data_IF_003812442527
#
_entry.id   IF_003812442527
#
_cell.length_a   1.000
_cell.length_b   1.000
_cell.length_c   1.000
_cell.angle_alpha   90.00
_cell.angle_beta   90.00
_cell.angle_gamma   90.00
#
_symmetry.space_group_name_H-M   'P 1'
#
loop_
_entity.id
_entity.type
_entity.pdbx_description
1 polymer ?
#
# COMPACT_ATOMS: atom_id res chain seq x y z
N UNK A 1 1.08 0.30 0.81
CA UNK A 1 0.30 0.16 1.98
C UNK A 1 -0.60 -0.69 1.76
N UNK A 2 -1.44 -1.20 3.00
CA UNK A 2 -3.56 -2.00 3.10
C UNK A 2 -4.18 -0.81 3.24
N UNK A 3 -5.56 -0.87 2.62
CA UNK A 3 -5.85 -0.07 2.90
C UNK A 3 -7.04 0.55 4.02
N UNK A 4 -6.38 -0.55 4.93
CA UNK A 4 -6.57 0.13 6.66
C UNK A 4 -5.82 0.85 6.99
N UNK A 5 -4.39 0.78 6.65
CA UNK A 5 -3.16 2.21 6.36
C UNK A 5 -4.18 3.53 6.36
N UNK A 6 -4.04 3.73 5.00
CA UNK A 6 -4.67 4.40 3.98
C UNK A 6 -5.89 4.90 4.90
N UNK A 7 -6.72 4.28 5.14
CA UNK A 7 -8.03 4.34 5.96
C UNK A 7 -7.73 5.67 7.07
N UNK A 8 -6.78 5.24 8.09
CA UNK A 8 -7.03 5.52 9.44
C UNK A 8 -5.68 7.30 9.55
N UNK A 9 -4.66 6.54 8.60
CA UNK A 9 -3.76 7.83 8.34
C UNK A 9 -4.51 8.94 7.78
N UNK A 10 -5.13 8.47 6.44
CA UNK A 10 -5.87 9.82 5.79
C UNK A 10 -7.14 10.64 7.04
N UNK A 11 -7.13 10.03 7.69
CA UNK A 11 -8.30 10.47 8.74
C UNK A 11 -7.70 10.84 9.77
N UNK A 12 -6.21 10.42 9.94
CA UNK A 12 -5.79 11.21 10.93
C UNK A 12 -5.29 12.45 10.31
N UNK A 13 -4.84 12.25 9.28
CA UNK A 13 -4.41 13.99 8.56
C UNK A 13 -5.36 14.71 8.38
N UNK A 14 -6.52 14.22 7.95
CA UNK A 14 -7.61 15.26 7.79
C UNK A 14 -7.79 15.68 8.81
N UNK A 15 -7.70 15.65 10.09
CA UNK A 15 -8.09 15.84 11.45
C UNK A 15 -7.36 17.35 12.00
N UNK A 16 -5.52 16.41 11.68
CA UNK A 16 -4.44 17.03 11.71
C UNK A 16 -4.39 18.35 10.76
N UNK A 17 -4.31 18.70 9.45
CA UNK A 17 -4.32 19.87 8.26
C UNK A 17 -5.73 20.68 8.61
N UNK A 18 -7.35 20.12 8.94
CA UNK A 18 -8.48 20.95 8.93
C UNK A 18 -9.37 20.57 9.78
N UNK A 19 -9.01 20.28 10.97
CA UNK A 19 -9.60 20.34 12.22
C UNK A 19 -10.85 21.56 12.82
N UNK A 20 -11.74 21.59 12.20
CA UNK A 20 -12.80 22.72 12.81
C UNK A 20 -13.07 23.72 11.25
N UNK A 21 -11.52 23.71 10.00
CA UNK A 21 -11.53 23.79 8.50
C UNK A 21 -12.09 23.70 7.76
N UNK A 22 -12.54 22.60 7.79
CA UNK A 22 -13.31 21.64 6.64
C UNK A 22 -14.47 20.79 7.59
N UNK A 23 -15.52 20.39 6.75
CA UNK A 23 -16.61 19.45 6.95
C UNK A 23 -15.95 18.38 7.09
N UNK A 24 -16.05 17.52 8.02
CA UNK A 24 -15.95 15.91 8.56
C UNK A 24 -14.55 15.91 8.30
N UNK A 25 -13.53 16.28 8.63
CA UNK A 25 -12.05 16.49 8.01
C UNK A 25 -11.66 15.36 8.08
N UNK A 26 -11.81 14.21 9.43
CA UNK A 26 -11.16 12.83 9.30
C UNK A 26 -12.08 11.57 8.23
N UNK A 27 -12.97 12.44 7.92
CA UNK A 27 -14.18 11.17 7.01
C UNK A 27 -13.81 11.41 5.29
N UNK A 28 -13.63 12.90 5.60
CA UNK A 28 -13.36 13.18 3.71
C UNK A 28 -11.41 12.86 3.59
N UNK A 29 -10.57 12.97 5.12
CA UNK A 29 -9.33 12.04 4.65
C UNK A 29 -8.60 11.06 4.52
N UNK A 30 -10.36 10.17 4.86
CA UNK A 30 -9.73 8.56 5.37
C UNK A 30 -10.32 8.54 3.39
N UNK A 31 -11.68 8.95 3.34
CA UNK A 31 -11.56 8.72 1.87
C UNK A 31 -10.84 9.19 0.61
N UNK A 32 -10.29 10.21 0.91
CA UNK A 32 -9.45 10.48 0.06
C UNK A 32 -8.24 9.89 -0.23
N UNK A 33 -7.46 9.38 0.68
CA UNK A 33 -6.43 8.33 0.73
C UNK A 33 -6.65 7.21 0.45
N UNK A 34 -7.85 6.62 0.06
CA UNK A 34 -7.92 5.60 -0.50
C UNK A 34 -8.44 5.78 -1.98
N UNK A 35 -8.75 6.83 -2.54
CA UNK A 35 -9.41 7.29 -3.69
C UNK A 35 -8.62 6.83 -5.12
N UNK A 36 -7.16 6.80 -4.92
CA UNK A 36 -6.43 6.18 -6.28
C UNK A 36 -6.61 4.42 -6.14
N UNK A 37 -6.79 3.92 -5.14
CA UNK A 37 -7.37 2.69 -5.04
C UNK A 37 -8.82 1.99 -5.39
N UNK A 38 -9.63 3.08 -5.33
CA UNK A 38 -10.82 3.37 -5.28
C UNK A 38 -11.38 3.81 -7.07
N UNK A 39 -10.72 4.27 -7.63
CA UNK A 39 -10.95 4.67 -8.57
C UNK A 39 -10.27 3.27 -9.45
N UNK A 40 -9.18 3.46 -9.23
CA UNK A 40 -8.32 1.79 -9.82
C UNK A 40 -9.46 0.74 -9.95
N UNK A 41 -10.04 0.20 -9.16
CA UNK A 41 -11.01 -1.03 -9.08
C UNK A 41 -12.24 -0.55 -10.18
N UNK A 42 -12.82 1.18 -9.86
CA UNK A 42 -13.78 1.46 -11.00
C UNK A 42 -13.20 1.50 -12.11
N UNK A 43 -12.21 1.85 -12.72
CA UNK A 43 -11.75 2.11 -13.85
C UNK A 43 -11.06 1.01 -14.79
N UNK A 44 -10.95 -0.25 -13.92
CA UNK A 44 -10.36 -2.16 -14.48
C UNK A 44 -11.75 -2.13 -15.42
N UNK A 45 -11.18 -2.95 -16.22
CA UNK A 45 -12.34 -3.42 -16.93
C UNK A 45 -13.05 -4.28 -16.36
N UNK A 46 -14.40 -4.60 -16.37
CA UNK A 46 -15.32 -5.71 -16.27
C UNK A 46 -14.72 -6.98 -16.52
N UNK A 47 -13.72 -7.54 -16.49
CA UNK A 47 -13.09 -8.72 -17.15
C UNK A 47 -11.95 -9.72 -16.73
N UNK A 48 -11.96 -10.73 -14.90
CA UNK A 48 -11.14 -11.53 -14.88
C UNK A 48 -9.86 -10.71 -14.32
N UNK A 49 -9.44 -11.63 -13.47
CA UNK A 49 -8.39 -11.85 -12.26
C UNK A 49 -6.91 -11.26 -13.58
N UNK A 50 -6.79 -10.89 -14.37
CA UNK A 50 -5.97 -10.47 -15.17
C UNK A 50 -5.73 -8.98 -15.28
N UNK A 51 -6.84 -8.33 -15.09
CA UNK A 51 -7.10 -7.01 -14.94
C UNK A 51 -6.14 -6.19 -13.93
N UNK A 52 -6.51 -7.00 -12.71
CA UNK A 52 -5.51 -6.61 -11.45
C UNK A 52 -3.98 -6.38 -11.74
N UNK A 53 -3.34 -7.29 -12.85
CA UNK A 53 -1.66 -7.08 -12.88
C UNK A 53 -1.60 -5.47 -14.26
N UNK A 54 -2.75 -5.37 -14.79
CA UNK A 54 -2.34 -4.70 -16.08
C UNK A 54 -3.01 -3.38 -14.63
N UNK A 55 -3.57 -3.14 -14.16
CA UNK A 55 -4.25 -1.76 -13.38
C UNK A 55 -3.47 -1.41 -12.07
N UNK A 56 -3.38 -2.40 -11.61
CA UNK A 56 -2.76 -2.09 -10.14
C UNK A 56 -1.08 -1.10 -10.19
N UNK A 57 -1.62 -0.13 -9.92
CA UNK A 57 -1.03 1.12 -9.17
C UNK A 57 -1.01 1.77 -10.90
N UNK A 58 -1.41 1.58 -11.58
CA UNK A 58 -1.75 2.34 -13.00
C UNK A 58 -1.84 4.07 -12.71
N UNK A 59 -2.29 4.68 -13.63
CA UNK A 59 -2.18 5.83 -13.79
C UNK A 59 -2.84 6.52 -12.48
N UNK A 60 -3.62 5.75 -11.60
CA UNK A 60 -4.35 6.60 -10.84
C UNK A 60 -3.25 6.84 -9.21
N UNK A 61 -2.11 6.20 -9.50
CA UNK A 61 -0.94 5.74 -8.95
C UNK A 61 0.30 6.93 -9.28
N UNK A 62 -0.10 7.44 -9.72
CA UNK A 62 1.04 8.71 -10.93
C UNK A 62 0.81 9.82 -10.08
N UNK A 63 1.74 10.80 -10.23
CA UNK A 63 2.08 12.52 -9.69
C UNK A 63 0.93 12.78 -10.35
N UNK A 64 0.85 12.85 -11.92
CA UNK A 64 -0.82 13.57 -12.99
C UNK A 64 -1.69 12.94 -12.45
N UNK A 65 -1.74 12.03 -12.17
CA UNK A 65 -3.46 11.10 -11.53
C UNK A 65 -3.82 11.42 -10.05
N UNK A 66 -2.86 11.29 -9.46
CA UNK A 66 -2.96 12.20 -7.92
C UNK A 66 -3.45 13.68 -8.09
N UNK A 67 -2.66 14.12 -9.08
CA UNK A 67 -3.50 15.78 -9.09
C UNK A 67 -4.81 16.04 -9.57
N UNK A 68 -4.84 14.50 -10.88
CA UNK A 68 -6.39 14.89 -11.13
C UNK A 68 -7.42 14.41 -10.57
N UNK A 69 -7.32 13.68 -9.50
CA UNK A 69 -7.78 13.57 -8.45
C UNK A 69 -8.15 14.14 -7.42
N UNK A 70 -6.78 14.81 -6.76
CA UNK A 70 -6.79 16.01 -6.05
C UNK A 70 -8.39 17.25 -6.18
N UNK A 71 -7.79 17.67 -7.28
CA UNK A 71 -8.73 18.82 -8.08
C UNK A 71 -9.78 18.13 -8.23
N UNK A 72 -10.63 17.48 -9.11
CA UNK A 72 -11.65 16.76 -8.88
C UNK A 72 -12.55 16.48 -7.42
N UNK A 73 -11.73 15.65 -6.59
CA UNK A 73 -12.01 15.32 -5.10
C UNK A 73 -12.50 16.87 -4.64
N UNK A 74 -11.40 17.85 -4.51
CA UNK A 74 -11.75 19.07 -3.81
C UNK A 74 -12.60 20.02 -4.67
N UNK A 75 -13.09 19.86 -6.06
CA UNK A 75 -14.71 20.49 -6.49
C UNK A 75 -15.94 19.89 -6.40
N UNK A 76 -15.31 18.43 -6.00
CA UNK A 76 -16.84 17.64 -5.36
C UNK A 76 -16.72 18.15 -3.99
N UNK A 77 -16.16 17.76 -3.12
CA UNK A 77 -16.64 17.84 -1.85
C UNK A 77 -16.79 19.35 -1.29
N UNK A 78 -15.77 20.83 -2.11
CA UNK A 78 -16.19 22.00 -1.71
C UNK A 78 -17.20 22.91 -2.37
N UNK A 79 -17.24 22.18 -3.66
CA UNK A 79 -19.11 22.21 -4.06
C UNK A 79 -20.08 21.59 -3.45
N UNK A 80 -20.35 20.49 -3.08
CA UNK A 80 -21.44 20.10 -1.79
C UNK A 80 -21.17 20.68 -0.94
N UNK A 81 -19.97 21.33 -0.03
CA UNK A 81 -20.08 21.39 0.99
C UNK A 81 -20.31 23.07 1.16
N UNK A 82 -20.17 24.20 0.39
CA UNK A 82 -20.44 25.32 -0.45
C UNK A 82 -22.26 25.38 -0.46
N UNK A 83 -22.47 24.68 -0.96
CA UNK A 83 -24.19 23.98 -1.35
C UNK A 83 -25.07 23.99 -0.17
N UNK A 84 -24.28 22.76 0.76
CA UNK A 84 -24.97 22.82 1.92
C UNK A 84 -25.33 23.88 2.98
N UNK A 85 -24.08 24.32 3.02
CA UNK A 85 -23.63 25.23 3.81
C UNK A 85 -25.10 26.54 3.63
N UNK A 86 -24.87 26.78 2.18
CA UNK A 86 -25.51 28.17 1.85
C UNK A 86 -27.44 27.54 1.55
N UNK A 87 -27.69 26.46 1.96
CA UNK A 87 -28.92 25.91 2.21
C UNK A 87 -29.50 25.81 3.54
N UNK A 88 -28.17 25.73 5.00
CA UNK A 88 -28.59 26.59 5.95
C UNK A 88 -28.23 27.87 6.11
N UNK A 89 -28.30 28.81 5.47
CA UNK A 89 -28.02 30.07 5.89
C UNK A 89 -26.96 30.21 6.19
N UNK A 90 -25.60 29.02 6.33
CA UNK A 90 -24.98 29.72 7.14
C UNK A 90 -23.31 29.52 5.71
N UNK A 91 -22.09 30.51 6.47
CA UNK A 91 -21.17 30.54 5.82
C UNK A 91 -20.36 29.40 4.98
N UNK A 92 -19.92 29.51 3.73
CA UNK A 92 -19.13 28.51 2.95
C UNK A 92 -17.67 28.32 3.71
N UNK A 93 -18.06 26.62 3.28
CA UNK A 93 -16.09 26.29 3.83
C UNK A 93 -15.28 26.85 3.06
N UNK A 94 -13.89 26.49 3.93
CA UNK A 94 -12.64 27.15 3.32
C UNK A 94 -12.09 26.65 2.48
N UNK A 95 -12.07 26.42 1.02
CA UNK A 95 -12.24 25.65 -0.30
C UNK A 95 -10.13 25.77 0.10
N UNK A 96 -9.55 26.54 0.48
CA UNK A 96 -8.05 26.41 0.72
C UNK A 96 -7.54 24.75 1.23
N UNK A 97 -8.19 24.94 2.76
CA UNK A 97 -8.32 24.04 3.94
C UNK A 97 -8.76 22.74 3.42
N UNK A 98 -10.32 22.14 2.24
CA UNK A 98 -10.72 21.43 1.84
C UNK A 98 -9.35 20.90 0.76
N UNK A 99 -8.47 21.54 0.16
CA UNK A 99 -7.66 21.26 -1.03
C UNK A 99 -6.58 20.95 -0.07
N UNK A 100 -6.15 22.00 0.97
CA UNK A 100 -4.57 21.00 1.41
C UNK A 100 -5.01 19.45 2.69
N UNK A 101 -6.29 19.03 2.57
CA UNK A 101 -6.46 18.01 3.28
C UNK A 101 -6.66 17.31 2.35
N UNK A 102 -7.06 16.79 1.09
CA UNK A 102 -7.49 16.25 0.24
C UNK A 102 -6.08 16.17 -0.52
N UNK A 103 -5.11 16.89 -0.95
CA UNK A 103 -3.77 16.47 -1.36
C UNK A 103 -2.78 16.17 -0.02
N UNK A 104 -2.80 15.99 1.24
CA UNK A 104 -2.04 15.59 2.27
C UNK A 104 -2.72 13.98 1.84
N UNK A 105 -4.42 13.87 1.86
CA UNK A 105 -4.67 12.53 2.17
C UNK A 105 -3.88 11.68 0.92
N UNK A 106 -4.31 11.98 -0.44
CA UNK A 106 -4.11 11.61 -1.38
C UNK A 106 -2.29 11.43 -1.73
N UNK A 107 -1.80 12.38 -1.33
CA UNK A 107 -0.47 12.30 -1.54
C UNK A 107 0.56 11.44 -0.42
N UNK A 108 -0.28 11.46 0.75
CA UNK A 108 0.05 9.87 1.25
C UNK A 108 0.07 9.02 1.22
N UNK A 109 -1.07 8.61 0.33
CA UNK A 109 -1.69 7.59 -0.13
C UNK A 109 0.05 6.62 -1.27
N UNK A 110 0.19 7.56 -2.31
CA UNK A 110 1.56 7.74 -3.01
C UNK A 110 3.18 7.42 -1.74
N UNK A 111 3.11 8.21 -1.28
CA UNK A 111 4.35 7.91 -0.18
C UNK A 111 4.10 6.74 0.26
N UNK A 112 3.15 6.19 1.01
CA UNK A 112 3.04 4.98 1.61
C UNK A 112 2.53 3.58 1.00
N UNK A 113 2.81 3.72 -0.17
CA UNK A 113 2.65 2.91 -1.53
C UNK A 113 4.14 2.55 -2.02
N UNK A 114 4.58 3.53 -1.79
CA UNK A 114 6.22 3.64 -2.51
C UNK A 114 7.03 3.61 -1.81
N UNK A 115 7.16 3.65 -0.23
CA UNK A 115 7.96 2.91 0.61
C UNK A 115 8.45 1.46 1.03
N UNK A 116 7.51 0.39 0.07
CA UNK A 116 7.54 -0.87 0.47
C UNK A 116 7.78 -1.73 -0.64
N UNK A 117 7.73 -2.80 -0.55
CA UNK A 117 8.34 -3.80 -2.15
C UNK A 117 7.43 -4.13 -3.37
N UNK A 118 6.59 -3.22 -3.00
CA UNK A 118 5.73 -2.82 -3.97
C UNK A 118 5.94 -2.28 -5.10
N UNK A 119 6.27 -0.76 -4.84
CA UNK A 119 6.00 0.67 -5.40
C UNK A 119 5.46 0.86 -6.36
N UNK A 120 5.72 2.10 -6.79
CA UNK A 120 4.86 2.86 -7.73
C UNK A 120 5.35 3.66 -9.26
N UNK A 121 4.70 3.94 -10.06
CA UNK A 121 5.16 3.85 -11.18
C UNK A 121 4.69 5.84 -11.03
N UNK A 122 5.27 6.71 -10.83
CA UNK A 122 5.03 7.73 -10.30
C UNK A 122 4.83 9.09 -11.88
N UNK A 123 5.92 8.04 -12.74
CA UNK A 123 5.93 9.16 -13.88
C UNK A 123 4.98 8.61 -15.34
N UNK A 124 4.25 7.73 -15.22
CA UNK A 124 3.22 7.35 -16.00
C UNK A 124 2.44 8.67 -16.35
N UNK A 125 2.02 8.97 -17.63
CA UNK A 125 2.05 8.14 -18.60
C UNK A 125 4.03 8.25 -19.40
N UNK A 126 4.35 8.83 -18.83
CA UNK A 126 5.76 9.35 -19.30
C UNK A 126 7.07 8.37 -19.53
N UNK A 127 7.08 7.40 -18.14
CA UNK A 127 7.76 6.60 -17.60
C UNK A 127 7.23 5.23 -17.02
N UNK A 128 7.45 4.17 -17.33
CA UNK A 128 6.67 2.81 -16.74
C UNK A 128 7.74 2.18 -15.70
N UNK A 129 8.70 3.02 -15.31
CA UNK A 129 9.56 2.70 -14.46
C UNK A 129 9.25 2.89 -13.20
N UNK A 130 9.43 1.38 -12.32
CA UNK A 130 8.86 0.99 -10.97
C UNK A 130 10.10 1.55 -9.89
N UNK A 131 9.30 2.55 -8.80
CA UNK A 131 9.77 3.07 -7.73
C UNK A 131 9.96 2.60 -6.77
N UNK A 132 10.74 1.69 -5.85
CA UNK A 132 10.49 0.77 -4.62
C UNK A 132 11.33 1.72 -3.54
N UNK A 133 10.50 1.76 -2.70
CA UNK A 133 11.39 2.26 -1.40
C UNK A 133 12.15 0.81 -0.31
N UNK A 134 11.13 -0.07 -0.54
CA UNK A 134 12.17 -1.45 0.20
C UNK A 134 12.63 -1.18 1.66
N UNK A 135 11.29 -0.67 2.21
CA UNK A 135 11.98 -0.24 4.02
C UNK A 135 10.63 -0.45 4.67
N UNK A 136 9.33 -0.29 4.30
CA UNK A 136 8.15 -0.54 5.17
C UNK A 136 7.42 -1.63 4.61
N UNK A 137 7.03 -2.59 5.20
CA UNK A 137 5.91 -3.62 5.15
C UNK A 137 4.78 -3.19 4.65
N UNK A 138 3.82 -4.28 3.44
CA UNK A 138 2.63 -3.35 2.77
C UNK A 138 1.97 -3.41 4.09
N UNK A 139 1.68 -4.51 4.92
CA UNK A 139 0.77 -4.56 6.63
C UNK A 139 2.03 -4.51 7.81
N UNK A 140 1.76 -3.05 8.33
CA UNK A 140 2.59 -2.78 8.95
C UNK A 140 1.61 -2.16 10.62
N UNK A 141 1.47 -2.94 11.50
CA UNK A 141 0.43 -2.46 12.96
C UNK A 141 0.59 -1.26 13.65
N UNK A 142 1.86 -0.86 13.55
CA UNK A 142 2.28 1.09 13.36
C UNK A 142 1.07 2.07 12.54
N UNK A 143 1.16 1.60 11.31
CA UNK A 143 0.06 2.34 10.83
C UNK A 143 -1.50 1.78 11.15
N UNK A 144 -1.39 0.82 11.55
CA UNK A 144 -2.85 0.82 12.04
C UNK A 144 -3.37 1.62 13.27
N UNK A 145 -2.27 1.07 14.34
CA UNK A 145 -2.65 1.92 15.87
C UNK A 145 -2.56 2.78 16.75
N UNK A 146 -1.21 3.35 15.71
CA UNK A 146 -1.19 4.93 16.23
C UNK A 146 -1.47 6.03 15.94
N UNK A 147 -2.40 5.53 14.47
CA UNK A 147 -3.65 6.83 13.58
C UNK A 147 -5.14 6.46 14.95
N UNK A 148 -4.99 4.86 14.89
CA UNK A 148 -6.76 4.30 15.44
C UNK A 148 -6.13 4.84 16.80
N UNK A 149 -5.75 4.98 17.70
CA UNK A 149 -5.39 5.34 19.23
C UNK A 149 -5.70 6.89 18.93
N UNK A 150 -5.21 7.35 18.19
CA UNK A 150 -5.24 9.50 18.22
C UNK A 150 -6.19 9.97 17.60
N UNK A 151 -7.83 8.90 16.62
CA UNK A 151 -8.38 8.95 16.29
C UNK A 151 -9.40 8.94 17.77
N UNK A 152 -9.04 8.03 18.17
CA UNK A 152 -9.85 7.84 19.35
C UNK A 152 -10.16 8.99 20.49
N UNK A 153 -8.38 9.08 21.13
CA UNK A 153 -8.10 9.91 22.07
C UNK A 153 -8.75 11.17 22.38
N UNK A 154 -9.96 11.10 23.71
CA UNK A 154 -10.18 12.51 23.73
C UNK A 154 -11.70 12.94 22.77
N UNK A 155 -12.31 11.63 21.83
CA UNK A 155 -13.31 12.13 21.50
C UNK A 155 -14.76 11.17 22.35
N UNK A 156 -15.89 11.98 22.18
CA UNK A 156 -17.00 11.73 22.78
C UNK A 156 -17.58 10.48 22.07
N UNK A 157 -17.79 9.69 23.65
CA UNK A 157 -18.42 8.23 23.59
C UNK A 157 -19.31 8.21 22.82
N UNK A 158 -19.59 8.12 21.44
CA UNK A 158 -20.90 8.05 20.95
C UNK A 158 -20.87 6.66 20.24
N UNK A 159 -22.19 5.96 19.92
CA UNK A 159 -22.21 4.38 19.17
C UNK A 159 -21.57 4.75 18.35
N UNK A 160 -21.97 5.12 17.10
CA UNK A 160 -21.36 5.23 16.49
C UNK A 160 -19.42 5.28 16.50
N UNK A 161 -18.94 5.89 17.21
CA UNK A 161 -17.55 5.91 18.10
C UNK A 161 -17.18 4.59 17.92
N UNK A 162 -17.86 4.07 18.78
CA UNK A 162 -17.36 2.85 19.17
C UNK A 162 -17.88 1.30 18.24
N UNK A 163 -18.45 1.70 17.63
CA UNK A 163 -18.86 0.89 16.05
C UNK A 163 -17.74 1.07 14.97
N UNK A 164 -17.03 2.29 14.84
CA UNK A 164 -16.14 2.71 13.87
C UNK A 164 -14.88 1.94 14.30
N UNK A 165 -14.89 2.54 15.52
CA UNK A 165 -13.36 2.02 16.65
C UNK A 165 -13.56 0.53 16.63
N UNK A 166 -14.29 -0.69 16.66
CA UNK A 166 -14.24 -2.07 16.90
C UNK A 166 -14.62 -2.33 15.55
N UNK A 167 -14.79 -1.82 14.48
CA UNK A 167 -14.45 -2.24 12.94
C UNK A 167 -13.05 -2.30 12.62
N UNK A 168 -12.79 -0.80 12.79
CA UNK A 168 -11.39 -0.68 12.48
C UNK A 168 -10.46 -1.54 13.09
N UNK A 169 -10.48 -1.79 14.68
CA UNK A 169 -10.18 -3.41 15.51
C UNK A 169 -10.26 -4.34 14.96
N UNK A 170 -11.23 -4.83 14.49
CA UNK A 170 -11.86 -6.07 13.85
C UNK A 170 -10.82 -6.40 12.58
N UNK A 171 -11.02 -5.94 11.95
CA UNK A 171 -10.53 -5.66 10.58
C UNK A 171 -8.72 -5.56 10.68
N UNK A 172 -7.90 -4.93 11.36
CA UNK A 172 -6.51 -5.12 11.78
C UNK A 172 -6.58 -6.34 12.49
N UNK A 173 -6.94 -7.47 13.31
CA UNK A 173 -6.99 -8.15 13.76
C UNK A 173 -7.33 -9.63 12.86
N UNK A 174 -8.13 -9.02 11.96
CA UNK A 174 -8.31 -10.09 11.03
C UNK A 174 -7.21 -10.28 9.47
N UNK A 175 -6.79 -8.83 9.36
CA UNK A 175 -5.63 -9.39 8.83
C UNK A 175 -4.30 -9.79 9.15
N UNK A 176 -4.17 -9.48 10.71
CA UNK A 176 -3.54 -10.07 11.19
C UNK A 176 -3.15 -11.52 11.39
N UNK A 177 -4.88 -12.42 11.78
CA UNK A 177 -5.06 -13.80 11.48
C UNK A 177 -4.81 -14.14 10.44
N UNK A 178 -5.02 -13.60 9.43
CA UNK A 178 -4.88 -13.98 7.47
C UNK A 178 -3.26 -13.98 7.17
N UNK A 179 -1.89 -14.07 8.23
CA UNK A 179 -0.84 -13.84 7.49
C UNK A 179 -0.19 -15.04 8.44
N UNK A 180 -0.27 -16.36 7.72
CA UNK A 180 0.61 -17.71 8.18
C UNK A 180 2.11 -17.27 9.17
N UNK A 181 3.21 -16.24 8.75
CA UNK A 181 4.31 -15.59 8.64
C UNK A 181 4.00 -14.61 9.76
N UNK A 182 2.93 -13.94 9.94
CA UNK A 182 2.97 -12.93 10.91
C UNK A 182 3.30 -13.06 12.29
N UNK A 183 4.08 -12.11 12.89
CA UNK A 183 5.09 -12.13 14.39
C UNK A 183 3.69 -12.06 15.04
N UNK A 184 4.58 -13.21 16.03
CA UNK A 184 3.34 -13.55 17.08
C UNK A 184 2.87 -12.30 17.85
N UNK A 185 3.93 -11.30 18.43
CA UNK A 185 3.26 -9.95 19.22
C UNK A 185 2.37 -9.25 18.93
N UNK A 186 1.84 -9.23 17.24
CA UNK A 186 1.16 -8.50 16.80
C UNK A 186 -0.34 -8.46 17.74
N UNK A 187 -0.65 -9.65 17.98
CA UNK A 187 -2.49 -10.14 18.04
C UNK A 187 -2.34 -9.53 19.26
N UNK A 188 -1.56 -9.39 20.59
CA UNK A 188 -1.49 -9.14 21.82
C UNK A 188 -1.07 -7.58 21.92
N UNK A 189 -0.16 -6.98 20.77
CA UNK A 189 0.01 -5.38 20.77
C UNK A 189 -1.46 -4.91 20.63
N UNK A 190 -1.92 -5.50 19.23
CA UNK A 190 -3.44 -4.88 19.23
C UNK A 190 -3.95 -4.29 20.14
N UNK A 191 -4.65 -5.55 21.12
CA UNK A 191 -5.37 -5.48 22.05
C UNK A 191 -4.77 -4.80 23.07
N UNK A 192 -3.69 -4.49 23.64
CA UNK A 192 -3.30 -3.79 24.62
C UNK A 192 -3.44 -2.04 24.39
N UNK A 193 -3.30 -1.87 22.51
CA UNK A 193 -2.97 -0.30 22.42
C UNK A 193 -4.48 -0.73 22.12
N UNK A 194 -5.58 -1.09 21.75
CA UNK A 194 -6.72 -0.92 21.81
C UNK A 194 -7.40 -0.70 22.81
N UNK A 195 -7.37 -1.26 24.47
CA UNK A 195 -7.13 -0.91 25.91
C UNK A 195 -6.60 0.19 26.39
N UNK A 196 -5.78 0.35 25.99
CA UNK A 196 -5.30 1.61 26.08
C UNK A 196 -5.53 3.26 25.54
N UNK A 197 -6.53 2.61 23.91
CA UNK A 197 -6.99 4.13 23.65
C UNK A 197 -8.19 4.19 24.04
N UNK A 198 -9.17 2.96 24.98
CA UNK A 198 -10.62 3.07 25.36
C UNK A 198 -10.10 3.72 26.45
N UNK A 199 -8.81 3.67 27.61
CA UNK A 199 -8.70 3.94 28.79
C UNK A 199 -8.48 5.24 28.60
N UNK A 200 -7.86 5.97 27.69
CA UNK A 200 -7.64 7.31 26.99
C UNK A 200 -8.51 7.88 27.22
N UNK A 201 -9.58 7.49 26.40
CA UNK A 201 -11.27 7.61 25.56
C UNK A 201 -12.01 8.06 27.06
N UNK A 202 -11.81 7.00 27.81
CA UNK A 202 -13.00 6.85 28.86
C UNK A 202 -12.54 8.22 29.71
N UNK A 203 -11.47 8.77 30.16
CA UNK A 203 -10.98 9.63 31.15
C UNK A 203 -10.34 10.90 30.88
N UNK A 204 -10.45 11.32 29.52
CA UNK A 204 -9.99 12.67 28.90
C UNK A 204 -10.27 12.82 27.87
N UNK A 205 -11.67 13.62 28.51
CA UNK A 205 -12.26 14.62 27.17
C UNK A 205 -11.48 15.56 26.99
N UNK A 206 -10.56 15.78 25.62
CA UNK A 206 -9.63 16.63 25.50
C UNK A 206 -10.19 17.66 24.18
N UNK A 207 -10.32 19.56 24.32
CA UNK A 207 -11.07 20.28 22.95
C UNK A 207 -9.98 19.71 21.24
N UNK A 208 -10.66 20.24 20.72
CA UNK A 208 -10.51 19.99 19.56
C UNK A 208 -8.92 20.84 19.01
N UNK A 209 -8.35 21.65 19.78
CA UNK A 209 -7.25 22.27 19.57
C UNK A 209 -6.31 20.64 19.74
N UNK A 210 -6.54 20.49 20.95
CA UNK A 210 -5.86 18.80 21.93
C UNK A 210 -5.86 17.98 20.85
N UNK A 211 -7.10 17.81 20.08
CA UNK A 211 -7.21 16.44 19.25
C UNK A 211 -6.26 16.44 17.78
N UNK A 212 -6.12 17.95 17.52
CA UNK A 212 -5.82 17.94 16.34
C UNK A 212 -4.43 18.15 16.85
N UNK A 213 -3.06 18.79 17.75
CA UNK A 213 -2.27 18.16 18.25
C UNK A 213 -1.53 16.79 18.26
N UNK A 214 -2.75 15.69 18.89
CA UNK A 214 -2.85 14.43 18.88
C UNK A 214 -2.49 14.07 17.86
N UNK A 215 -3.46 14.25 16.98
CA UNK A 215 -3.27 13.74 15.24
C UNK A 215 -2.55 13.98 14.57
N UNK A 216 -1.90 15.39 14.84
CA UNK A 216 -0.47 15.85 14.27
C UNK A 216 0.83 15.03 14.81
N UNK A 217 0.42 14.88 16.27
CA UNK A 217 1.75 14.09 16.51
C UNK A 217 1.90 12.41 16.20
N UNK A 218 0.66 12.11 16.15
CA UNK A 218 0.56 10.36 15.21
C UNK A 218 1.20 10.47 13.93
N UNK A 219 0.55 10.99 13.20
CA UNK A 219 1.58 12.01 11.69
C UNK A 219 2.94 11.87 11.84
N UNK A 220 3.57 12.02 12.56
CA UNK A 220 5.17 12.89 13.00
C UNK A 220 5.43 12.12 13.66
N UNK A 221 4.83 11.24 14.49
CA UNK A 221 5.58 9.34 14.86
C UNK A 221 5.75 8.67 13.63
N UNK A 222 4.53 8.44 12.97
CA UNK A 222 4.91 7.56 11.74
C UNK A 222 5.84 8.06 10.90
N UNK A 223 5.62 9.38 10.50
CA UNK A 223 7.20 9.84 10.03
C UNK A 223 8.64 9.61 10.67
N UNK A 224 8.47 10.12 11.51
CA UNK A 224 9.54 9.26 12.47
C UNK A 224 10.07 7.68 12.43
N UNK A 225 9.13 6.92 12.53
CA UNK A 225 9.28 5.85 12.61
C UNK A 225 9.71 5.32 10.96
N UNK A 226 9.28 5.62 9.83
CA UNK A 226 9.27 5.53 8.57
C UNK A 226 10.72 5.95 8.12
N UNK A 227 11.20 7.13 8.62
CA UNK A 227 12.54 7.61 8.40
C UNK A 227 13.82 7.02 9.17
N UNK A 228 13.48 6.46 10.37
CA UNK A 228 14.06 5.39 11.13
C UNK A 228 14.85 4.11 10.45
N UNK A 229 13.50 3.74 9.57
CA UNK A 229 13.25 2.57 9.09
C UNK A 229 14.30 2.71 7.66
N UNK A 230 13.89 3.73 7.12
CA UNK A 230 14.02 4.00 5.35
C UNK A 230 16.15 4.47 5.84
N UNK A 231 16.82 4.41 7.21
CA UNK A 231 18.05 4.46 7.50
C UNK A 231 18.85 3.46 7.88
N UNK A 232 17.93 2.95 8.43
CA UNK A 232 18.21 1.29 9.20
C UNK A 232 18.70 0.51 7.83
N UNK A 233 17.44 0.61 6.38
CA UNK A 233 17.38 0.03 5.43
C UNK A 233 19.15 0.16 4.42
N UNK A 234 19.59 1.10 5.03
CA UNK A 234 20.57 1.64 4.13
C UNK A 234 21.96 0.74 4.12
N UNK A 235 22.26 0.21 5.27
CA UNK A 235 23.60 -0.98 5.05
C UNK A 235 22.71 -2.21 4.28
N UNK A 236 22.02 -2.42 4.83
CA UNK A 236 21.26 -3.83 4.22
C UNK A 236 21.62 -3.78 2.64
N UNK A 237 20.96 -2.44 2.43
CA UNK A 237 20.71 -2.59 0.72
C UNK A 237 22.25 -2.48 0.07
N UNK A 238 22.86 -1.79 0.61
CA UNK A 238 24.49 -2.06 0.35
C UNK A 238 25.01 -2.68 -0.05
N UNK A 239 24.95 -4.13 1.60
CA UNK A 239 25.30 -4.98 1.49
C UNK A 239 24.59 -5.94 0.80
N UNK A 240 23.61 -6.17 0.19
CA UNK A 240 22.63 -6.88 -0.75
C UNK A 240 22.68 -6.22 -2.45
N UNK A 241 22.83 -5.01 -2.51
CA UNK A 241 23.42 -4.76 -3.72
C UNK A 241 24.69 -5.50 -4.34
N UNK A 242 25.59 -5.21 -3.26
CA UNK A 242 27.12 -5.33 -3.50
C UNK A 242 27.32 -7.09 -3.35
N UNK A 243 26.31 -7.73 -2.82
CA UNK A 243 26.03 -9.28 -3.06
C UNK A 243 25.64 -9.95 -4.41
N UNK A 244 24.73 -9.18 -4.64
CA UNK A 244 24.49 -9.17 -6.11
C UNK A 244 24.92 -9.33 -6.93
N UNK A 245 26.17 -7.83 -6.97
CA UNK A 245 27.07 -7.69 -8.16
C UNK A 245 28.39 -8.67 -8.08
N UNK A 246 28.68 -9.12 -6.22
CA UNK A 246 29.53 -10.40 -6.87
C UNK A 246 29.41 -11.60 -7.24
N UNK A 247 27.98 -11.67 -7.21
CA UNK A 247 27.54 -13.37 -6.84
C UNK A 247 27.42 -13.28 -9.04
N UNK A 248 26.59 -12.32 -9.41
CA UNK A 248 25.95 -12.09 -10.92
C UNK A 248 26.58 -11.28 -11.80
N UNK A 249 27.65 -10.68 -11.51
CA UNK A 249 27.96 -9.40 -12.15
C UNK A 249 27.28 -7.81 -11.96
N UNK A 250 27.67 -6.93 -12.85
CA UNK A 250 27.33 -5.93 -12.68
C UNK A 250 25.80 -5.69 -13.81
N UNK A 251 25.09 -5.17 -12.76
CA UNK A 251 23.75 -5.04 -13.62
C UNK A 251 22.85 -6.26 -13.08
N UNK A 252 23.62 -6.81 -11.63
CA UNK A 252 22.29 -7.84 -11.25
C UNK A 252 21.53 -7.04 -10.45
N UNK A 253 19.90 -7.73 -11.26
CA UNK A 253 18.96 -7.08 -10.18
C UNK A 253 18.78 -7.32 -8.29
N UNK A 254 18.38 -6.81 -7.60
CA UNK A 254 17.98 -6.82 -6.18
C UNK A 254 17.18 -5.46 -5.19
N UNK A 255 16.95 -6.15 -4.65
CA UNK A 255 16.04 -5.55 -3.46
C UNK A 255 15.79 -6.04 -1.75
N UNK A 256 15.25 -5.34 -1.06
CA UNK A 256 15.58 -6.01 0.95
C UNK A 256 14.33 -6.11 0.51
N UNK A 257 13.39 -7.45 0.74
CA UNK A 257 12.05 -7.36 0.93
C UNK A 257 11.89 -7.05 1.96
N UNK A 258 10.53 -6.62 2.62
CA UNK A 258 9.76 -6.07 4.22
C UNK A 258 9.57 -7.20 4.31
N UNK A 259 9.29 -7.54 6.13
CA UNK A 259 8.45 -8.51 6.24
C UNK A 259 7.65 -8.43 7.28
N UNK A 260 6.49 -8.84 6.89
CA UNK A 260 4.89 -8.14 7.59
C UNK A 260 5.25 -8.10 9.24
N UNK A 261 5.09 -7.43 9.89
CA UNK A 261 5.22 -7.61 11.49
C UNK A 261 6.45 -7.69 12.14
N UNK A 262 7.42 -7.28 11.19
CA UNK A 262 8.87 -7.38 11.48
C UNK A 262 10.05 -6.19 10.99
N UNK A 263 9.28 -5.00 11.82
CA UNK A 263 10.25 -3.72 11.46
C UNK A 263 11.34 -3.91 11.36
N UNK A 264 12.35 -3.28 10.95
CA UNK A 264 14.00 -3.47 10.86
C UNK A 264 14.42 -4.60 10.75
N UNK A 265 13.91 -5.88 9.91
CA UNK A 265 13.92 -6.68 8.84
C UNK A 265 13.87 -7.16 7.75
N UNK A 266 14.82 -7.34 6.97
CA UNK A 266 14.40 -7.39 5.31
C UNK A 266 15.08 -8.58 5.00
N UNK A 267 14.34 -9.35 4.13
CA UNK A 267 15.16 -10.10 3.33
C UNK A 267 15.74 -10.00 1.73
N UNK A 268 16.88 -10.35 2.15
CA UNK A 268 17.62 -10.00 0.78
C UNK A 268 17.42 -10.42 -0.52
N UNK A 269 17.30 -10.13 -1.62
CA UNK A 269 16.86 -10.44 -2.52
C UNK A 269 17.84 -10.14 -3.80
N UNK A 270 18.63 -11.19 -4.72
CA UNK A 270 19.38 -11.01 -6.05
C UNK A 270 19.17 -11.82 -6.66
N UNK A 271 19.04 -11.15 -8.29
CA UNK A 271 18.66 -11.91 -9.25
C UNK A 271 19.46 -11.59 -10.35
N UNK A 272 20.18 -12.47 -11.17
CA UNK A 272 20.64 -12.62 -12.62
C UNK A 272 19.23 -12.37 -13.38
N UNK A 273 20.21 -13.04 -15.25
CA UNK A 273 19.13 -13.70 -16.06
C UNK A 273 18.67 -14.53 -15.58
N UNK A 274 19.12 -15.33 -15.35
CA UNK A 274 18.38 -16.91 -15.19
C UNK A 274 18.03 -16.96 -13.49
N UNK A 275 18.64 -16.48 -12.22
CA UNK A 275 18.30 -17.16 -11.61
C UNK A 275 17.84 -15.56 -10.70
N UNK A 276 16.76 -15.84 -9.44
CA UNK A 276 16.64 -15.05 -8.17
C UNK A 276 17.00 -15.84 -7.26
N UNK A 277 17.64 -15.25 -6.58
CA UNK A 277 17.56 -15.94 -5.14
C UNK A 277 17.60 -14.93 -4.13
N UNK A 278 16.83 -15.90 -2.88
CA UNK A 278 17.47 -15.00 -1.36
C UNK A 278 18.23 -15.98 -0.69
N UNK A 279 18.25 -15.79 0.94
CA UNK A 279 19.04 -16.18 2.04
C UNK A 279 19.27 -18.01 1.52
N UNK A 280 17.85 -18.53 1.90
CA UNK A 280 18.18 -19.76 2.07
C UNK A 280 17.36 -20.87 0.71
N UNK A 281 17.20 -20.19 -0.48
CA UNK A 281 16.69 -20.36 -1.62
C UNK A 281 16.78 -19.85 -2.53
N UNK A 282 16.70 -20.86 -4.44
CA UNK A 282 16.74 -19.80 -5.40
C UNK A 282 15.98 -20.44 -6.15
N UNK A 283 15.50 -20.07 -7.16
CA UNK A 283 15.02 -20.34 -8.64
C UNK A 283 15.31 -19.66 -9.84
N UNK A 284 15.22 -21.19 -10.74
CA UNK A 284 15.58 -20.93 -12.34
C UNK A 284 14.04 -19.80 -12.14
N UNK A 285 14.79 -18.85 -13.75
CA UNK A 285 13.77 -17.70 -13.96
C UNK A 285 13.09 -18.23 -15.29
N UNK A 286 14.09 -19.40 -15.80
CA UNK A 286 13.75 -19.61 -17.40
C UNK A 286 13.23 -18.90 -18.64
N UNK A 287 13.70 -17.51 -18.27
CA UNK A 287 12.91 -16.45 -19.28
C UNK A 287 13.30 -16.56 -20.78
N UNK A 288 14.81 -17.35 -21.17
CA UNK A 288 15.04 -17.29 -22.54
C UNK A 288 14.50 -18.80 -23.18
N UNK A 289 13.90 -19.87 -22.48
CA UNK A 289 12.94 -21.01 -23.20
C UNK A 289 11.79 -20.14 -24.15
N UNK A 290 11.90 -20.61 -25.14
CA UNK A 290 11.04 -19.87 -26.88
C UNK A 290 9.70 -20.47 -25.88
N UNK A 291 8.93 -21.24 -25.38
CA UNK A 291 7.90 -21.77 -24.82
C UNK A 291 7.37 -20.28 -23.95
N UNK A 292 8.33 -20.28 -23.17
CA UNK A 292 8.05 -18.94 -21.97
C UNK A 292 7.95 -17.25 -22.90
N UNK A 293 8.95 -16.94 -23.71
CA UNK A 293 8.60 -15.96 -24.72
C UNK A 293 7.70 -16.02 -25.55
N UNK A 294 7.00 -17.44 -25.86
CA UNK A 294 6.19 -17.08 -26.89
C UNK A 294 4.93 -16.45 -25.52
N UNK A 295 4.56 -17.49 -24.76
CA UNK A 295 3.72 -17.01 -23.46
C UNK A 295 4.39 -15.62 -23.24
N UNK A 296 5.12 -14.73 -22.68
CA UNK A 296 5.46 -13.78 -22.71
C UNK A 296 4.76 -12.28 -23.95
N UNK A 297 4.59 -12.69 -25.02
CA UNK A 297 4.24 -12.44 -26.32
C UNK A 297 2.83 -11.82 -25.91
N UNK A 298 2.11 -13.25 -25.57
CA UNK A 298 0.54 -12.86 -24.86
C UNK A 298 0.03 -11.87 -24.18
N UNK A 299 -1.55 -11.30 -24.21
CA UNK A 299 -1.57 -10.17 -23.33
C UNK A 299 -1.90 -10.59 -22.14
N UNK A 300 -1.80 -11.86 -21.71
CA UNK A 300 -1.23 -12.45 -20.41
C UNK A 300 0.26 -12.22 -19.79
N UNK A 301 0.85 -12.57 -20.41
CA UNK A 301 2.17 -12.47 -20.59
C UNK A 301 2.51 -11.12 -20.24
N UNK A 302 2.28 -10.37 -21.01
CA UNK A 302 2.87 -8.96 -21.21
C UNK A 302 2.36 -8.43 -19.53
N UNK A 303 1.11 -8.53 -19.38
CA UNK A 303 0.54 -7.78 -17.81
C UNK A 303 1.65 -7.95 -16.73
N UNK A 304 1.88 -9.76 -16.31
CA UNK A 304 2.97 -10.38 -15.50
C UNK A 304 4.17 -9.78 -15.69
N UNK A 305 4.62 -9.93 -16.98
CA UNK A 305 5.78 -9.15 -17.25
C UNK A 305 5.95 -8.25 -16.73
N UNK A 306 4.91 -6.77 -16.96
CA UNK A 306 4.89 -5.13 -16.62
C UNK A 306 5.13 -5.43 -14.91
N UNK A 307 4.23 -6.09 -14.55
CA UNK A 307 4.15 -6.00 -13.04
C UNK A 307 4.93 -6.75 -12.03
N UNK A 308 5.64 -8.23 -12.55
CA UNK A 308 6.65 -8.80 -11.67
C UNK A 308 8.04 -8.05 -11.57
N UNK A 309 8.50 -8.02 -10.52
CA UNK A 309 9.85 -7.54 -10.05
C UNK A 309 10.73 -8.43 -10.40
N UNK A 310 10.59 -10.17 -10.01
CA UNK A 310 11.70 -10.50 -10.32
C UNK A 310 10.63 -12.24 -10.81
N UNK A 311 10.68 -12.00 -12.15
CA UNK A 311 9.62 -13.15 -13.37
C UNK A 311 10.32 -14.00 -12.82
N UNK A 312 9.83 -15.10 -12.66
CA UNK A 312 10.00 -16.58 -13.06
C UNK A 312 9.09 -17.02 -13.34
N UNK A 313 9.49 -18.16 -14.57
CA UNK A 313 8.44 -19.51 -15.30
C UNK A 313 8.53 -20.63 -15.24
N UNK A 314 7.73 -21.65 -15.27
CA UNK A 314 7.96 -22.78 -14.81
C UNK A 314 7.03 -23.69 -16.29
N UNK A 315 7.46 -24.53 -17.16
CA UNK A 315 6.82 -24.63 -18.27
C UNK A 315 6.37 -26.15 -17.77
N UNK A 316 5.31 -26.93 -17.97
CA UNK A 316 4.61 -28.11 -18.08
C UNK A 316 4.33 -28.39 -19.33
N UNK A 317 4.96 -29.91 -19.88
CA UNK A 317 4.78 -30.11 -21.27
C UNK A 317 3.82 -31.55 -20.97
N UNK A 318 3.86 -32.03 -19.78
CA UNK A 318 3.50 -33.58 -19.31
C UNK A 318 1.94 -33.89 -20.19
N UNK A 319 0.91 -33.11 -20.32
CA UNK A 319 -0.39 -33.09 -21.23
C UNK A 319 -0.37 -32.64 -22.55
N UNK A 320 -1.30 -32.78 -23.14
CA UNK A 320 -2.04 -32.70 -24.69
C UNK A 320 -1.43 -31.02 -25.01
N UNK A 321 -0.34 -30.64 -24.45
CA UNK A 321 0.32 -28.95 -24.99
C UNK A 321 0.81 -28.54 -23.62
N UNK A 322 1.25 -27.32 -24.37
CA UNK A 322 2.23 -26.40 -23.63
C UNK A 322 1.72 -25.37 -22.68
N UNK A 323 1.22 -26.22 -20.93
CA UNK A 323 1.64 -24.59 -19.86
C UNK A 323 2.57 -24.20 -19.48
N UNK A 324 2.67 -22.48 -19.36
CA UNK A 324 3.54 -22.20 -19.22
C UNK A 324 3.26 -21.22 -17.91
N UNK A 325 3.25 -21.29 -16.52
CA UNK A 325 3.07 -20.50 -15.45
C UNK A 325 4.33 -19.49 -15.25
N UNK A 326 3.74 -18.35 -15.44
CA UNK A 326 4.12 -17.04 -15.10
C UNK A 326 4.14 -16.63 -13.56
N UNK A 327 5.05 -16.12 -12.97
CA UNK A 327 4.85 -15.44 -11.56
C UNK A 327 5.92 -14.80 -11.32
N UNK A 328 5.60 -13.83 -10.15
CA UNK A 328 6.32 -13.37 -9.34
C UNK A 328 7.44 -14.08 -8.08
N UNK A 329 8.60 -13.98 -7.78
CA UNK A 329 8.88 -14.77 -6.87
C UNK A 329 8.97 -14.19 -5.57
N UNK A 330 8.91 -12.56 -5.66
CA UNK A 330 8.44 -11.86 -4.16
C UNK A 330 7.36 -12.56 -3.17
N UNK A 331 5.96 -13.11 -4.32
CA UNK A 331 4.93 -13.63 -3.63
C UNK A 331 5.22 -14.98 -3.97
N UNK A 332 4.95 -15.86 -4.90
CA UNK A 332 4.92 -17.14 -5.64
C UNK A 332 6.02 -17.69 -5.69
N UNK A 333 7.26 -18.37 -4.53
CA UNK A 333 7.96 -19.20 -4.69
C UNK A 333 7.97 -20.77 -5.35
N UNK A 334 6.90 -21.30 -4.68
CA UNK A 334 6.39 -22.55 -5.18
C UNK A 334 5.16 -22.57 -5.30
N UNK A 335 4.46 -22.13 -5.16
CA UNK A 335 2.89 -21.68 -5.93
C UNK A 335 2.91 -21.64 -7.26
N UNK A 336 2.39 -22.02 -7.88
CA UNK A 336 1.80 -22.39 -9.66
C UNK A 336 0.52 -21.34 -9.98
N UNK A 337 -0.35 -20.80 -8.77
CA UNK A 337 -1.61 -20.23 -8.62
C UNK A 337 -1.28 -19.16 -7.74
N UNK A 338 -2.10 -18.02 -7.84
CA UNK A 338 -2.23 -16.87 -7.06
C UNK A 338 -2.26 -15.39 -7.59
N UNK A 339 -2.47 -14.41 -6.91
CA UNK A 339 -2.68 -12.83 -7.15
C UNK A 339 -1.53 -12.68 -8.40
N UNK A 340 -0.18 -12.84 -7.42
CA UNK A 340 1.24 -12.80 -8.63
C UNK A 340 1.30 -13.74 -9.83
N UNK A 341 0.84 -14.27 -9.93
CA UNK A 341 0.91 -15.10 -10.71
C UNK A 341 -0.18 -15.13 -12.20
N UNK A 342 0.11 -16.25 -13.52
CA UNK A 342 -0.31 -16.16 -13.99
C UNK A 342 0.17 -17.66 -14.95
N UNK A 343 -1.61 -17.83 -15.68
CA UNK A 343 -1.05 -19.32 -16.69
C UNK A 343 -1.65 -19.00 -18.02
N UNK A 344 -0.49 -19.13 -19.09
CA UNK A 344 -0.75 -19.06 -20.18
C UNK A 344 -1.00 -20.20 -21.08
N UNK A 345 -1.39 -21.03 -21.39
CA UNK A 345 -1.64 -22.27 -22.19
C UNK A 345 -1.27 -21.81 -24.00
N UNK A 346 -0.18 -22.26 -24.06
CA UNK A 346 0.18 -22.72 -25.49
C UNK A 346 -0.73 -23.89 -26.64
N UNK A 347 -1.38 -23.70 -27.61
CA UNK A 347 -1.88 -24.70 -28.21
C UNK A 347 -0.69 -25.54 -28.87
N UNK A 348 -0.62 -26.65 -29.12
CA UNK A 348 0.07 -27.36 -29.87
C UNK A 348 0.38 -27.26 -30.84
N UNK A 349 1.86 -27.30 -31.41
CA UNK A 349 2.06 -26.91 -32.90
C UNK A 349 1.52 -28.30 -33.86
#
# INVERSE_FOLDING_TARGET
MDNIAHTLVGAALGRAVADRRAPYPALVGAFAANLPDIIERIIAPAGRRFDYLTMHRAITHSLVGAAGQIAVLTLAVGGAATWWARRQGRAAPSWRWILALIAAAVSSHLVMDWQGSYGLRPFLPWSDRWHYGDWVAIVDPFFWLVPLVALVWGERLRPVSLLLFATALAGCNGVVLSYDDAASWLGPACVAVSLAGLAGWARLQVGPGVRRAIAAGACALLVIYTLAQAVASIPVKRATRAAAERRFGAGAQWATLTDVGRPFDWEPVVASRDTVAGPDWALARHLDDPRVRAALATERGRAIAAFARFLVADVDSSGTGVTVFLRDARYARTGRRGWAAVTVRLAGE
#
